data_IF_118675109054
#
_entry.id   IF_118675109054
#
_cell.length_a   1.000
_cell.length_b   1.000
_cell.length_c   1.000
_cell.angle_alpha   90.00
_cell.angle_beta   90.00
_cell.angle_gamma   90.00
#
_symmetry.space_group_name_H-M   'P 1'
#
loop_
_entity.id
_entity.type
_entity.pdbx_description
1 polymer ?
#
# COMPACT_ATOMS: atom_id res chain seq x y z
N UNK A 1 2.95 11.53 19.53
CA UNK A 1 4.03 11.43 18.31
C UNK A 1 5.18 10.02 18.94
N UNK A 2 6.12 9.68 20.38
CA UNK A 2 6.29 8.20 20.71
C UNK A 2 5.73 7.09 20.07
N UNK A 3 4.17 7.02 20.81
CA UNK A 3 3.25 6.32 20.95
C UNK A 3 2.70 5.83 19.25
N UNK A 4 3.29 6.35 18.12
CA UNK A 4 2.76 6.43 17.24
C UNK A 4 4.20 5.76 16.25
N UNK A 5 5.51 5.94 16.65
CA UNK A 5 6.50 5.44 15.99
C UNK A 5 6.78 4.02 16.83
N UNK A 6 6.37 4.07 17.79
CA UNK A 6 6.81 2.73 18.27
C UNK A 6 5.83 1.87 18.05
N UNK A 7 4.16 2.36 17.48
CA UNK A 7 3.42 1.51 16.61
C UNK A 7 4.04 0.74 15.40
N UNK A 8 4.13 1.75 14.67
CA UNK A 8 5.00 1.68 13.13
C UNK A 8 6.27 0.87 13.30
N UNK A 9 6.93 0.73 14.34
CA UNK A 9 8.26 0.16 14.13
C UNK A 9 7.83 -1.24 14.82
N UNK A 10 6.97 -1.89 15.60
CA UNK A 10 6.21 -2.82 15.79
C UNK A 10 5.78 -3.45 14.56
N UNK A 11 4.98 -2.91 14.11
CA UNK A 11 4.49 -3.40 12.67
C UNK A 11 5.70 -3.94 11.97
N UNK A 12 6.85 -2.82 11.33
CA UNK A 12 7.85 -3.17 10.32
C UNK A 12 8.39 -4.47 10.60
N UNK A 13 8.91 -4.56 11.99
CA UNK A 13 9.60 -5.66 12.43
C UNK A 13 9.04 -6.86 12.82
N UNK A 14 7.47 -7.32 12.61
CA UNK A 14 6.72 -8.03 12.70
C UNK A 14 5.94 -8.37 11.22
N UNK A 15 6.23 -6.96 10.37
CA UNK A 15 5.44 -7.73 9.21
C UNK A 15 6.32 -7.02 7.97
N UNK A 16 7.69 -7.38 7.98
CA UNK A 16 8.51 -6.82 6.94
C UNK A 16 8.22 -6.67 5.36
N UNK A 17 7.73 -7.89 5.12
CA UNK A 17 6.90 -7.78 3.78
C UNK A 17 5.45 -6.71 3.45
N UNK A 18 5.11 -6.26 4.47
CA UNK A 18 4.04 -5.27 4.56
C UNK A 18 4.94 -3.68 4.60
N UNK A 19 6.40 -3.69 4.77
CA UNK A 19 6.79 -2.53 5.25
C UNK A 19 7.15 -1.64 4.41
N UNK A 20 6.61 -2.11 3.17
CA UNK A 20 7.13 -1.23 1.74
C UNK A 20 6.36 -1.25 0.79
N UNK A 21 4.55 -1.69 1.01
CA UNK A 21 3.21 -1.64 0.74
C UNK A 21 2.66 0.08 0.76
N UNK A 22 1.94 0.67 -0.16
CA UNK A 22 1.62 1.98 0.10
C UNK A 22 0.44 1.81 0.57
N UNK A 23 0.03 2.40 1.66
CA UNK A 23 -1.49 2.29 1.97
C UNK A 23 -1.78 4.09 2.85
N UNK A 24 -1.38 5.00 2.31
CA UNK A 24 -1.73 6.00 2.18
C UNK A 24 -1.63 7.32 1.85
N UNK A 25 -2.38 8.39 1.27
CA UNK A 25 -1.37 9.92 0.88
C UNK A 25 -1.06 10.74 1.41
N UNK A 26 0.28 11.10 1.55
CA UNK A 26 0.67 12.32 1.74
C UNK A 26 0.87 13.23 0.88
N UNK A 27 0.94 14.62 0.96
CA UNK A 27 1.81 15.79 0.26
C UNK A 27 0.96 15.17 -1.44
N UNK A 28 0.34 14.50 -1.67
CA UNK A 28 -0.38 13.81 -3.08
C UNK A 28 0.80 12.97 -3.68
N UNK A 29 1.19 12.34 -2.57
CA UNK A 29 2.22 11.18 -3.10
C UNK A 29 2.06 9.66 -2.05
N UNK A 30 1.66 8.65 -2.69
CA UNK A 30 1.51 7.97 -1.97
C UNK A 30 2.58 7.36 -0.65
N UNK A 31 2.64 6.91 0.39
CA UNK A 31 3.27 6.89 1.61
C UNK A 31 3.29 5.17 2.15
N UNK A 32 4.64 4.44 2.38
CA UNK A 32 4.69 3.21 2.90
C UNK A 32 4.71 3.00 4.43
N UNK A 33 4.27 1.84 5.39
CA UNK A 33 5.03 2.48 6.35
C UNK A 33 6.43 2.52 6.86
N UNK A 34 7.36 1.99 6.20
CA UNK A 34 8.42 2.61 6.26
C UNK A 34 9.15 4.15 6.48
N UNK A 35 8.40 4.38 5.03
CA UNK A 35 8.29 6.21 4.85
C UNK A 35 7.45 6.92 6.10
N UNK A 36 6.38 6.45 6.17
CA UNK A 36 5.46 6.88 7.70
C UNK A 36 6.62 7.05 8.83
N UNK A 37 7.18 5.91 9.42
CA UNK A 37 8.29 5.61 10.23
C UNK A 37 9.35 6.80 9.85
N UNK A 38 9.86 7.06 9.18
CA UNK A 38 10.59 8.06 8.42
C UNK A 38 10.46 9.51 8.65
N UNK A 39 9.24 9.66 7.92
CA UNK A 39 8.50 11.39 8.28
C UNK A 39 8.17 11.67 9.33
N UNK A 40 7.70 10.63 10.62
CA UNK A 40 7.26 10.98 11.90
C UNK A 40 8.63 10.94 12.96
N UNK A 41 9.51 9.99 12.43
CA UNK A 41 10.72 10.36 13.30
C UNK A 41 11.44 11.66 12.67
N UNK A 42 11.15 12.10 11.31
CA UNK A 42 11.71 13.90 11.34
C UNK A 42 11.05 14.97 11.62
N UNK A 43 9.59 14.56 11.94
CA UNK A 43 8.57 15.86 12.42
C UNK A 43 8.16 16.03 10.86
N UNK A 44 7.82 15.55 10.13
CA UNK A 44 7.44 15.96 8.79
C UNK A 44 6.07 15.55 8.45
N UNK A 45 4.96 16.16 8.15
CA UNK A 45 3.82 15.90 8.08
C UNK A 45 2.94 15.59 8.81
N UNK A 46 3.29 15.04 10.19
CA UNK A 46 2.54 14.68 11.47
C UNK A 46 1.29 14.20 11.52
N UNK A 47 0.64 15.56 10.85
CA UNK A 47 -0.97 15.49 11.14
C UNK A 47 -1.33 14.45 10.35
N UNK A 48 -0.74 14.37 9.05
CA UNK A 48 -1.41 13.74 7.95
C UNK A 48 -0.89 12.67 7.98
N UNK A 49 0.52 11.97 7.93
CA UNK A 49 0.44 10.65 8.27
C UNK A 49 -0.17 9.80 9.36
N UNK A 50 -0.37 10.54 10.24
CA UNK A 50 -1.17 10.09 11.74
C UNK A 50 -2.46 9.74 11.30
N UNK A 51 -3.18 10.93 10.27
CA UNK A 51 -4.89 10.40 9.26
C UNK A 51 -4.21 9.49 8.40
N UNK A 52 -3.35 9.18 7.36
CA UNK A 52 -2.94 8.02 6.44
C UNK A 52 -3.10 6.59 7.10
N UNK A 53 -2.28 6.95 8.39
CA UNK A 53 -2.13 5.30 9.51
C UNK A 53 -3.69 5.06 10.21
N UNK A 54 -4.69 6.65 10.40
CA UNK A 54 -5.95 6.31 10.86
C UNK A 54 -6.81 6.28 10.16
N UNK A 55 -6.84 6.16 8.59
CA UNK A 55 -7.76 5.97 7.50
C UNK A 55 -6.63 4.64 6.74
N UNK A 56 -6.19 4.14 6.70
CA UNK A 56 -5.26 2.66 6.02
C UNK A 56 -6.50 1.58 5.93
N UNK A 57 -7.00 1.16 5.33
CA UNK A 57 -8.34 -0.05 4.96
C UNK A 57 -9.34 0.55 5.51
N UNK A 58 -10.26 2.19 5.94
CA UNK A 58 -11.59 2.40 6.15
C UNK A 58 -11.32 3.99 5.60
N UNK A 59 -10.56 4.65 4.56
CA UNK A 59 -11.18 5.69 3.50
C UNK A 59 -12.13 5.64 2.28
N UNK A 60 -12.48 5.85 1.76
CA UNK A 60 -13.52 5.75 0.32
C UNK A 60 -12.16 5.54 -1.09
N UNK A 61 -12.73 4.25 -1.28
CA UNK A 61 -12.57 3.70 -3.02
C UNK A 61 -11.77 4.44 -3.93
N UNK A 62 -11.79 5.78 -3.82
CA UNK A 62 -11.33 6.83 -5.27
C UNK A 62 -9.66 6.71 -4.85
N UNK A 63 -8.96 6.96 -3.88
CA UNK A 63 -7.29 7.35 -3.43
C UNK A 63 -6.72 5.77 -3.80
N UNK A 64 -7.50 4.41 -3.49
CA UNK A 64 -7.50 3.14 -3.91
C UNK A 64 -6.52 2.68 -5.41
N UNK A 65 -7.03 3.26 -6.31
CA UNK A 65 -6.55 3.25 -7.51
C UNK A 65 -4.94 3.75 -7.72
N UNK A 66 -4.66 5.18 -6.94
CA UNK A 66 -3.43 6.12 -7.02
C UNK A 66 -2.19 4.95 -6.12
N UNK A 67 -2.66 4.16 -5.35
CA UNK A 67 -2.58 3.36 -4.75
C UNK A 67 -1.97 1.88 -4.96
N UNK A 68 -2.79 1.71 -5.71
CA UNK A 68 -2.62 0.03 -6.08
C UNK A 68 -1.72 0.26 -7.54
N UNK A 69 -1.53 1.62 -8.35
CA UNK A 69 -1.06 1.29 -9.13
C UNK A 69 0.62 1.67 -8.93
N UNK A 70 0.80 2.56 -7.91
CA UNK A 70 1.95 2.72 -7.19
C UNK A 70 2.37 1.43 -6.63
N UNK A 71 1.44 0.60 -5.97
CA UNK A 71 2.07 -0.60 -5.68
C UNK A 71 2.55 -1.46 -6.65
N UNK A 72 1.69 -1.88 -7.41
CA UNK A 72 2.59 -2.65 -8.79
C UNK A 72 3.56 -1.96 -9.64
N UNK A 73 4.00 -0.85 -9.51
CA UNK A 73 4.98 -0.24 -10.28
C UNK A 73 6.37 -0.45 -9.21
N UNK A 74 6.21 -0.35 -8.16
CA UNK A 74 7.24 -0.66 -7.15
C UNK A 74 7.98 -1.98 -7.28
N UNK A 75 6.54 -2.66 -7.48
CA UNK A 75 6.89 -4.39 -7.42
C UNK A 75 7.63 -4.39 -9.02
N UNK A 76 7.46 -3.75 -9.92
CA UNK A 76 8.35 -3.80 -11.27
C UNK A 76 9.78 -3.46 -11.19
N UNK A 77 9.96 -2.37 -9.98
CA UNK A 77 10.48 -1.55 -9.36
C UNK A 77 12.26 -3.16 -8.84
N UNK A 78 11.26 -4.02 -8.50
CA UNK A 78 12.18 -4.94 -7.79
C UNK A 78 13.12 -6.16 -8.05
N UNK A 79 14.64 -5.89 -7.58
CA UNK A 79 15.48 -7.02 -8.75
C UNK A 79 14.35 -8.48 -8.66
N UNK A 80 15.17 -9.08 -9.75
CA UNK A 80 14.88 -10.62 -9.86
C UNK A 80 13.62 -11.07 -11.06
N UNK A 81 13.23 -11.81 -10.93
CA UNK A 81 11.65 -12.65 -11.48
C UNK A 81 10.38 -12.39 -10.73
N UNK A 82 10.02 -11.66 -11.99
CA UNK A 82 8.68 -10.62 -11.05
C UNK A 82 8.29 -12.17 -11.17
N UNK A 83 6.68 -12.40 -10.00
CA UNK A 83 5.73 -13.37 -9.81
C UNK A 83 4.46 -13.33 -10.56
N UNK A 84 4.34 -14.40 -11.12
CA UNK A 84 2.79 -14.20 -11.47
C UNK A 84 1.85 -14.01 -10.35
N UNK A 85 0.50 -13.01 -11.09
CA UNK A 85 -1.01 -12.84 -10.38
C UNK A 85 -1.46 -13.80 -10.99
N UNK A 86 -2.60 -14.43 -9.66
CA UNK A 86 -3.28 -15.39 -10.26
C UNK A 86 -4.58 -14.50 -9.41
N UNK A 87 -5.46 -14.27 -10.58
CA UNK A 87 -6.81 -13.93 -10.31
C UNK A 87 -7.66 -14.79 -10.66
N UNK A 88 -9.20 -15.12 -10.30
CA UNK A 88 -9.58 -16.29 -10.00
C UNK A 88 -9.79 -16.53 -11.54
N UNK A 89 -9.41 -17.46 -12.15
CA UNK A 89 -9.76 -17.92 -13.74
C UNK A 89 -8.60 -17.15 -14.56
N UNK A 90 -7.49 -16.06 -13.98
CA UNK A 90 -6.83 -15.79 -14.96
C UNK A 90 -5.08 -15.61 -14.11
N UNK A 91 -3.97 -15.72 -15.00
CA UNK A 91 -2.34 -15.93 -14.49
C UNK A 91 -2.27 -14.38 -15.56
N UNK A 92 -1.36 -13.71 -14.77
CA UNK A 92 -1.04 -12.67 -15.94
C UNK A 92 0.72 -12.05 -15.24
N UNK A 93 1.25 -11.32 -15.49
CA UNK A 93 2.02 -10.55 -15.28
C UNK A 93 1.79 -9.80 -14.50
N UNK A 94 2.71 -8.81 -14.00
CA UNK A 94 3.15 -7.54 -12.95
C UNK A 94 2.90 -6.48 -14.03
N UNK A 95 2.84 -6.41 -15.72
CA UNK A 95 2.70 -4.97 -16.06
C UNK A 95 1.44 -5.14 -17.04
N UNK A 96 0.76 -6.58 -17.02
CA UNK A 96 -0.30 -6.94 -17.51
C UNK A 96 -1.34 -6.57 -16.40
N UNK A 97 -1.06 -6.22 -15.55
CA UNK A 97 -1.73 -5.95 -14.03
C UNK A 97 -1.79 -5.09 -13.81
N UNK A 98 -0.77 -4.41 -14.11
CA UNK A 98 -0.59 -2.56 -14.15
C UNK A 98 -1.18 -1.83 -15.42
N UNK A 99 -1.70 -2.57 -16.30
CA UNK A 99 -1.83 -2.44 -17.51
C UNK A 99 -3.78 -2.35 -16.87
N UNK A 100 -4.30 -3.06 -16.70
CA UNK A 100 -5.67 -3.48 -16.36
C UNK A 100 -5.94 -2.81 -14.99
N UNK A 101 -5.29 -2.38 -14.17
CA UNK A 101 -5.38 -1.27 -13.15
C UNK A 101 -5.13 0.47 -13.85
N UNK A 102 -4.71 0.81 -14.72
CA UNK A 102 -4.76 1.69 -15.04
C UNK A 102 -5.67 2.61 -16.58
N UNK A 103 -6.34 0.82 -16.65
CA UNK A 103 -7.44 1.18 -17.65
C UNK A 103 -8.46 1.27 -16.80
N UNK A 104 -8.55 0.64 -15.71
CA UNK A 104 -9.82 0.46 -14.58
C UNK A 104 -11.09 -0.62 -15.33
N UNK A 105 -10.26 -1.22 -15.81
CA UNK A 105 -11.34 -2.17 -16.73
C UNK A 105 -11.52 -3.45 -15.46
N UNK A 106 -12.49 -4.10 -16.26
CA UNK A 106 -12.90 -5.63 -14.82
C UNK A 106 -11.84 -6.45 -14.35
N UNK A 107 -10.55 -6.33 -14.90
CA UNK A 107 -9.59 -7.03 -14.26
C UNK A 107 -8.89 -6.23 -12.75
N UNK A 108 -8.80 -5.28 -13.54
CA UNK A 108 -8.14 -3.53 -12.78
C UNK A 108 -9.20 -3.46 -11.31
N UNK A 109 -10.56 -4.07 -11.57
CA UNK A 109 -11.29 -3.96 -10.42
C UNK A 109 -11.52 -4.65 -9.10
N UNK A 110 -11.10 -6.30 -10.00
CA UNK A 110 -10.19 -7.27 -9.21
C UNK A 110 -9.08 -7.21 -8.57
N UNK A 111 -7.92 -7.15 -9.39
CA UNK A 111 -6.76 -6.17 -8.54
C UNK A 111 -7.02 -5.33 -7.40
N UNK A 112 -7.60 -4.24 -7.45
CA UNK A 112 -8.29 -3.01 -6.43
C UNK A 112 -9.21 -3.93 -5.66
N UNK A 113 -9.90 -4.83 -5.82
CA UNK A 113 -10.59 -5.08 -4.53
C UNK A 113 -9.56 -6.10 -3.79
N UNK A 114 -8.53 -7.24 -4.35
CA UNK A 114 -7.35 -7.88 -3.84
C UNK A 114 -6.74 -7.07 -2.74
N UNK A 115 -6.02 -5.60 -3.41
CA UNK A 115 -5.06 -4.50 -2.91
C UNK A 115 -5.82 -4.17 -1.36
N UNK A 116 -7.41 -3.71 -1.71
CA UNK A 116 -8.28 -3.32 -0.81
C UNK A 116 -8.29 -4.13 0.78
N UNK A 117 -7.93 -5.45 0.41
CA UNK A 117 -8.53 -6.86 1.24
C UNK A 117 -6.78 -6.67 1.88
N UNK A 118 -5.93 -6.48 1.05
CA UNK A 118 -4.44 -6.42 1.96
C UNK A 118 -4.33 -5.01 2.93
N UNK A 119 -4.84 -4.00 2.24
CA UNK A 119 -4.77 -3.01 3.07
C UNK A 119 -5.69 -2.77 4.43
N UNK A 120 -6.33 -3.47 4.40
CA UNK A 120 -7.65 -3.78 5.31
C UNK A 120 -6.96 -4.87 6.64
N UNK A 121 -5.91 -5.43 6.25
CA UNK A 121 -5.43 -6.81 6.78
C UNK A 121 -4.21 -5.83 7.20
N UNK A 122 -3.62 -5.14 6.55
CA UNK A 122 -2.20 -3.75 7.40
C UNK A 122 -3.23 -3.28 8.35
N UNK A 123 -4.08 -2.43 8.37
CA UNK A 123 -4.58 -1.88 9.04
C UNK A 123 -5.00 -2.67 10.10
N UNK A 124 -5.44 -3.69 10.04
CA UNK A 124 -5.68 -4.55 11.34
C UNK A 124 -4.50 -5.03 12.33
N UNK A 125 -3.58 -5.42 11.82
CA UNK A 125 -2.25 -5.71 12.25
C UNK A 125 -1.50 -4.86 12.83
N UNK A 126 -1.47 -3.48 12.04
CA UNK A 126 -1.27 -1.70 13.19
C UNK A 126 -2.06 -1.55 14.55
N UNK A 127 -3.06 -1.94 14.72
CA UNK A 127 -3.61 -1.35 15.77
C UNK A 127 -3.17 -1.93 17.16
#
# INVERSE_FOLDING_TARGET
MAYQIQKLNRFIANNPALADIPFGIVGGRSITPREALAMLQRGEAVSDVVAAMSSAGMDPIEQDWALVEDYYRRLLQLPGPHPKIYIIGQEMTLEEALRHVMQKDAAGQELLRSYQGLTREMARRMK
#
